data_IF_838101158267
#
_entry.id   IF_838101158267
#
_cell.length_a   1.000
_cell.length_b   1.000
_cell.length_c   1.000
_cell.angle_alpha   90.00
_cell.angle_beta   90.00
_cell.angle_gamma   90.00
#
_symmetry.space_group_name_H-M   'P 1'
#
loop_
_entity.id
_entity.type
_entity.pdbx_description
1 polymer ?
#
# COMPACT_ATOMS: atom_id res chain seq x y z
N UNK A 1 -12.38 -0.09 -28.34
CA UNK A 1 -12.41 0.39 -26.22
C UNK A 1 -11.55 0.53 -25.79
N UNK A 2 -10.84 1.56 -25.74
CA UNK A 2 -9.37 1.93 -25.13
C UNK A 2 -9.85 2.53 -23.73
N UNK A 3 -9.38 1.85 -22.62
CA UNK A 3 -9.51 2.15 -21.46
C UNK A 3 -8.15 2.66 -21.07
N UNK A 4 -7.32 3.58 -21.10
CA UNK A 4 -6.52 4.35 -20.02
C UNK A 4 -5.57 3.51 -19.56
N UNK A 5 -4.93 3.90 -20.56
CA UNK A 5 -3.19 3.74 -20.82
C UNK A 5 -2.57 5.41 -20.17
N UNK A 6 -3.02 6.00 -19.37
CA UNK A 6 -3.08 7.47 -18.85
C UNK A 6 -2.88 7.73 -17.43
N UNK A 7 -1.49 7.66 -16.80
CA UNK A 7 -1.38 8.49 -15.56
C UNK A 7 -0.10 7.38 -14.82
N UNK A 8 0.73 6.52 -15.69
CA UNK A 8 1.78 5.99 -14.89
C UNK A 8 2.95 6.79 -14.36
N UNK A 9 2.71 7.76 -14.86
CA UNK A 9 3.56 8.93 -14.58
C UNK A 9 4.19 9.34 -13.31
N UNK A 10 4.28 9.25 -12.45
CA UNK A 10 4.82 9.57 -11.00
C UNK A 10 3.78 9.63 -10.14
N UNK A 11 3.21 8.38 -9.51
CA UNK A 11 2.78 8.32 -8.30
C UNK A 11 4.36 8.68 -7.08
N UNK A 12 4.54 9.62 -6.44
CA UNK A 12 5.34 9.47 -5.21
C UNK A 12 4.27 9.47 -3.94
N UNK A 13 4.80 8.13 -3.56
CA UNK A 13 3.79 8.06 -2.53
C UNK A 13 4.60 9.61 -1.37
N UNK A 14 3.79 9.97 -0.64
CA UNK A 14 4.23 11.15 0.56
C UNK A 14 5.29 10.55 1.48
N UNK A 15 6.05 11.46 2.01
CA UNK A 15 7.39 10.94 2.88
C UNK A 15 7.27 10.06 4.12
N UNK A 16 6.15 9.67 4.62
CA UNK A 16 5.61 9.24 5.48
C UNK A 16 4.27 7.93 5.26
N UNK A 17 4.04 7.77 4.07
CA UNK A 17 3.33 6.60 3.78
C UNK A 17 3.67 5.40 4.65
N UNK A 18 4.68 5.15 4.92
CA UNK A 18 5.39 4.03 5.44
C UNK A 18 4.56 3.87 6.71
N UNK A 19 4.70 5.27 7.16
CA UNK A 19 4.50 5.11 8.81
C UNK A 19 2.66 5.41 9.08
N UNK A 20 1.77 5.83 8.09
CA UNK A 20 0.46 6.19 7.72
C UNK A 20 -0.28 4.60 7.48
N UNK A 21 0.54 4.03 6.44
CA UNK A 21 -0.33 2.47 6.49
C UNK A 21 -0.04 2.06 7.99
N UNK A 22 1.45 1.81 8.32
CA UNK A 22 1.06 0.92 9.90
C UNK A 22 0.59 1.55 10.73
N UNK A 23 0.24 2.65 11.00
CA UNK A 23 -0.79 3.53 11.77
C UNK A 23 -2.33 3.01 11.67
N UNK A 24 -2.79 3.58 10.27
CA UNK A 24 -3.73 2.60 10.18
C UNK A 24 -4.40 1.44 10.31
N UNK A 25 -3.48 0.42 10.02
CA UNK A 25 -3.69 -1.05 10.65
C UNK A 25 -3.82 -1.48 11.71
N UNK A 26 -3.24 -0.80 12.73
CA UNK A 26 -2.96 -0.76 14.43
C UNK A 26 -4.20 0.34 14.66
N UNK A 27 -4.70 1.03 14.42
CA UNK A 27 -5.89 1.70 14.45
C UNK A 27 -7.21 0.91 14.32
N UNK A 28 -7.16 0.13 12.98
CA UNK A 28 -8.00 -1.25 12.54
C UNK A 28 -7.98 -2.06 13.52
N UNK A 29 -7.01 -2.35 14.28
CA UNK A 29 -6.70 -3.80 15.49
C UNK A 29 -5.99 -4.75 14.37
N UNK A 30 -5.79 -4.62 13.15
CA UNK A 30 -5.91 -5.58 12.12
C UNK A 30 -4.32 -6.20 11.85
N UNK A 31 -4.04 -7.37 11.77
CA UNK A 31 -2.36 -8.58 11.75
C UNK A 31 -2.47 -7.82 9.96
N UNK A 32 -1.19 -8.20 9.75
CA UNK A 32 -0.93 -7.23 8.28
C UNK A 32 -1.26 -8.77 7.12
N UNK A 33 -1.98 -9.66 7.46
CA UNK A 33 -2.92 -10.62 6.07
C UNK A 33 -4.07 -10.15 6.14
N UNK A 34 -4.99 -9.55 7.56
CA UNK A 34 -5.96 -9.13 7.57
C UNK A 34 -5.81 -7.57 6.93
N UNK A 35 -5.24 -7.03 7.09
CA UNK A 35 -4.82 -5.61 6.24
C UNK A 35 -5.04 -5.74 4.84
N UNK A 36 -3.92 -7.13 4.37
CA UNK A 36 -3.60 -7.11 2.98
C UNK A 36 -4.78 -7.81 2.32
N UNK A 37 -5.71 -8.58 2.74
CA UNK A 37 -7.00 -9.02 2.57
C UNK A 37 -7.39 -7.80 1.93
N UNK A 38 -7.86 -6.57 2.80
CA UNK A 38 -8.53 -5.39 2.01
C UNK A 38 -8.21 -5.18 0.67
N UNK A 39 -6.73 -5.32 0.48
CA UNK A 39 -6.00 -4.65 -1.26
C UNK A 39 -6.08 -5.53 -2.10
N UNK A 40 -6.36 -7.22 -1.50
CA UNK A 40 -5.71 -8.15 -2.27
C UNK A 40 -4.68 -8.58 -2.58
N UNK A 41 -4.08 -8.22 -1.35
CA UNK A 41 -2.16 -8.19 -2.21
C UNK A 41 -1.54 -9.12 -0.68
N UNK A 42 -0.54 -9.57 -0.72
CA UNK A 42 0.24 -10.65 -0.01
C UNK A 42 0.99 -10.21 0.76
N UNK A 43 0.52 -10.12 2.46
CA UNK A 43 1.36 -9.95 3.82
C UNK A 43 2.65 -9.26 3.65
N UNK A 44 3.51 -10.12 2.67
CA UNK A 44 4.44 -9.86 2.43
C UNK A 44 5.08 -7.78 1.63
N UNK A 45 3.56 -7.65 0.96
CA UNK A 45 3.37 -6.47 -0.03
C UNK A 45 3.39 -5.58 1.37
N UNK A 46 2.44 -5.78 2.22
CA UNK A 46 1.98 -4.86 3.66
C UNK A 46 3.24 -4.46 3.90
N UNK A 47 3.99 -5.64 4.43
CA UNK A 47 5.34 -5.47 5.55
C UNK A 47 6.29 -5.12 4.73
N UNK A 48 6.16 -4.86 3.36
CA UNK A 48 7.14 -4.12 2.80
C UNK A 48 6.94 -2.70 2.48
N UNK A 49 5.34 -2.12 2.62
CA UNK A 49 5.09 -0.67 2.71
C UNK A 49 5.16 -0.21 3.74
N UNK A 50 5.11 -1.03 5.17
CA UNK A 50 5.28 -0.44 6.43
C UNK A 50 6.63 -0.45 6.89
N UNK A 51 7.79 -0.82 5.74
CA UNK A 51 8.85 -0.82 5.96
C UNK A 51 9.77 0.65 4.98
N UNK A 52 8.83 0.99 4.40
CA UNK A 52 9.02 2.12 2.74
C UNK A 52 9.79 1.37 2.21
N UNK A 53 10.10 0.00 1.87
CA UNK A 53 10.45 -1.06 0.60
C UNK A 53 10.15 -0.94 -0.62
N UNK A 54 8.53 -0.87 -0.24
CA UNK A 54 7.90 -0.96 -1.52
C UNK A 54 6.87 -0.08 -1.57
N UNK A 55 5.88 0.79 -2.58
CA UNK A 55 5.05 1.36 -2.34
C UNK A 55 4.00 0.95 -3.42
N UNK A 56 2.48 1.55 -3.91
CA UNK A 56 1.88 1.11 -4.47
C UNK A 56 2.15 1.22 -5.78
N UNK A 57 2.24 0.69 -7.09
CA UNK A 57 2.59 1.55 -8.29
C UNK A 57 1.29 1.08 -8.98
N UNK A 58 0.32 1.44 -9.01
CA UNK A 58 -0.85 0.81 -9.86
C UNK A 58 -1.67 2.15 -9.83
#
# INVERSE_FOLDING_TARGET
>A
MHIVEIAAENFRPPPDFSQRVKALRHRLGLSQQQFADLFTVSSATVKLWEQGRLHPSQ
#
